data_IF_449264789365
#
_entry.id   IF_449264789365
#
_cell.length_a   1.000
_cell.length_b   1.000
_cell.length_c   1.000
_cell.angle_alpha   90.00
_cell.angle_beta   90.00
_cell.angle_gamma   90.00
#
_symmetry.space_group_name_H-M   'P 1'
#
loop_
_entity.id
_entity.type
_entity.pdbx_description
1 polymer ?
#
# COMPACT_ATOMS: atom_id res chain seq x y z
N UNK A 1 -14.09 -38.19 -26.68
CA UNK A 1 -13.36 -36.67 -25.93
C UNK A 1 -14.16 -35.74 -25.93
N UNK A 2 -14.94 -35.72 -24.50
CA UNK A 2 -16.08 -34.70 -24.46
C UNK A 2 -15.88 -32.85 -23.75
N UNK A 3 -15.81 -32.32 -24.92
CA UNK A 3 -14.89 -31.02 -24.21
C UNK A 3 -15.76 -30.58 -23.35
N UNK A 4 -15.92 -30.28 -22.01
CA UNK A 4 -16.22 -29.89 -20.82
C UNK A 4 -16.00 -27.86 -21.29
N UNK A 5 -17.16 -27.50 -21.56
CA UNK A 5 -17.00 -25.93 -21.94
C UNK A 5 -16.85 -25.06 -20.39
N UNK A 6 -15.42 -24.20 -20.78
CA UNK A 6 -15.24 -23.89 -19.47
C UNK A 6 -16.33 -22.62 -19.30
N UNK A 7 -16.48 -22.80 -18.15
CA UNK A 7 -17.77 -22.40 -16.84
C UNK A 7 -16.98 -21.08 -16.57
N UNK A 8 -16.87 -19.92 -16.84
CA UNK A 8 -17.06 -18.89 -16.12
C UNK A 8 -17.48 -18.35 -14.76
N UNK A 9 -17.48 -18.35 -13.45
CA UNK A 9 -18.10 -18.43 -12.35
C UNK A 9 -17.55 -16.61 -11.93
N UNK A 10 -18.05 -15.21 -11.87
CA UNK A 10 -18.05 -14.49 -11.75
C UNK A 10 -18.75 -13.74 -9.67
N UNK A 11 -18.00 -13.88 -8.91
CA UNK A 11 -18.35 -13.89 -7.65
C UNK A 11 -18.52 -12.08 -7.66
N UNK A 12 -19.61 -12.09 -7.33
CA UNK A 12 -20.47 -10.29 -7.02
C UNK A 12 -20.12 -10.25 -5.40
N UNK A 13 -19.50 -8.68 -5.70
CA UNK A 13 -19.00 -8.26 -4.86
C UNK A 13 -17.53 -8.80 -3.58
N UNK A 14 -16.69 -9.17 -4.65
CA UNK A 14 -15.53 -9.41 -4.10
C UNK A 14 -14.93 -8.35 -3.01
N UNK A 15 -14.79 -7.07 -3.75
CA UNK A 15 -14.16 -5.84 -3.62
C UNK A 15 -15.72 -5.74 -1.70
N UNK A 16 -16.60 -5.95 -1.82
CA UNK A 16 -17.05 -5.41 -0.28
C UNK A 16 -16.82 -6.26 1.06
N UNK A 17 -15.82 -7.21 0.44
CA UNK A 17 -15.36 -8.59 1.51
C UNK A 17 -13.69 -8.16 1.51
N UNK A 18 -13.46 -7.84 0.74
CA UNK A 18 -11.73 -7.63 0.72
C UNK A 18 -11.57 -6.04 1.12
N UNK A 19 -11.42 -5.71 2.60
CA UNK A 19 -11.25 -4.66 3.41
C UNK A 19 -9.42 -4.46 3.25
N UNK A 20 -8.65 -5.59 3.15
CA UNK A 20 -7.06 -5.54 3.20
C UNK A 20 -6.59 -6.51 2.21
N UNK A 21 -5.49 -6.43 1.65
CA UNK A 21 -4.74 -7.54 0.03
C UNK A 21 -4.66 -8.33 1.44
N UNK A 22 -5.10 -9.50 1.44
CA UNK A 22 -4.93 -11.19 2.15
C UNK A 22 -3.99 -11.80 1.70
N UNK A 23 -3.41 -12.30 2.42
CA UNK A 23 -1.87 -12.99 2.57
C UNK A 23 -2.29 -14.31 1.54
N UNK A 24 -3.65 -14.92 1.89
CA UNK A 24 -3.77 -16.16 0.84
C UNK A 24 -5.76 -16.04 0.92
N UNK A 25 -6.32 -16.51 -0.05
CA UNK A 25 -7.65 -17.15 -0.49
C UNK A 25 -7.62 -18.21 -0.40
N UNK A 26 -8.26 -19.09 -0.24
CA UNK A 26 -8.99 -20.81 0.00
C UNK A 26 -9.75 -20.47 -0.75
N UNK A 27 -9.91 -21.06 -2.02
CA UNK A 27 -10.72 -22.00 -3.14
C UNK A 27 -11.55 -23.31 -2.92
N UNK A 28 -12.59 -23.67 -2.66
CA UNK A 28 -13.16 -24.99 -2.38
C UNK A 28 -13.97 -24.83 -3.95
N UNK A 29 -13.30 -26.24 -4.95
CA UNK A 29 -14.30 -25.81 -6.27
C UNK A 29 -14.74 -27.27 -5.73
N UNK A 30 -16.59 -27.42 -5.64
CA UNK A 30 -17.24 -29.06 -5.82
C UNK A 30 -18.03 -29.00 -7.18
N UNK A 31 -17.00 -29.98 -8.07
CA UNK A 31 -17.43 -29.85 -9.27
C UNK A 31 -19.07 -31.17 -9.50
N UNK A 32 -19.91 -31.18 -9.55
CA UNK A 32 -20.94 -31.78 -9.62
C UNK A 32 -21.08 -32.21 -11.64
N UNK A 33 -21.43 -33.50 -11.92
CA UNK A 33 -21.80 -34.15 -12.75
C UNK A 33 -23.37 -33.75 -13.03
N UNK A 34 -24.06 -33.26 -14.17
CA UNK A 34 -25.06 -33.08 -14.52
C UNK A 34 -26.00 -34.74 -14.82
N UNK A 35 -26.95 -34.90 -13.75
CA UNK A 35 -27.54 -36.10 -13.72
C UNK A 35 -28.80 -35.91 -14.84
N UNK A 36 -28.96 -35.11 -15.78
CA UNK A 36 -29.84 -34.88 -16.45
C UNK A 36 -29.22 -35.39 -17.69
N UNK A 37 -28.73 -35.73 -17.71
CA UNK A 37 -27.58 -36.40 -19.19
C UNK A 37 -27.63 -37.97 -18.88
N UNK A 38 -27.19 -38.24 -19.81
CA UNK A 38 -27.00 -39.86 -19.76
C UNK A 38 -26.02 -40.09 -20.51
N UNK A 39 -24.85 -41.01 -20.06
CA UNK A 39 -23.68 -41.07 -20.52
C UNK A 39 -23.67 -42.65 -20.77
N UNK A 40 -22.86 -43.51 -21.70
CA UNK A 40 -22.89 -44.32 -22.19
C UNK A 40 -21.13 -44.56 -21.48
N UNK A 41 -21.40 -45.28 -20.62
CA UNK A 41 -19.66 -46.10 -19.51
C UNK A 41 -19.55 -47.59 -20.71
N UNK A 42 -18.13 -47.54 -20.95
CA UNK A 42 -17.79 -49.30 -21.61
C UNK A 42 -17.30 -50.01 -20.55
N UNK A 43 -17.80 -50.78 -19.92
CA UNK A 43 -17.66 -51.56 -18.79
C UNK A 43 -15.81 -52.34 -18.83
N UNK A 44 -15.32 -51.99 -18.37
CA UNK A 44 -13.51 -52.56 -18.46
C UNK A 44 -12.11 -52.06 -19.14
N UNK A 45 -13.03 -50.14 -19.12
CA UNK A 45 -12.13 -49.26 -19.64
C UNK A 45 -11.94 -48.34 -18.40
N UNK A 46 -10.75 -48.00 -18.48
CA UNK A 46 -10.39 -46.77 -17.09
C UNK A 46 -10.73 -45.53 -17.60
N UNK A 47 -11.12 -44.55 -16.87
CA UNK A 47 -11.38 -43.26 -17.31
C UNK A 47 -10.29 -42.49 -16.95
N UNK A 48 -10.16 -41.27 -17.17
CA UNK A 48 -9.09 -40.86 -16.00
C UNK A 48 -10.31 -39.28 -16.82
N UNK A 49 -10.39 -38.56 -15.58
CA UNK A 49 -10.85 -36.90 -15.50
C UNK A 49 -9.63 -35.92 -14.98
N UNK A 50 -9.61 -35.34 -16.18
CA UNK A 50 -8.43 -34.38 -16.06
C UNK A 50 -8.79 -33.15 -16.07
N UNK A 51 -8.75 -32.07 -15.37
CA UNK A 51 -9.41 -30.33 -14.64
C UNK A 51 -8.13 -29.64 -14.60
N UNK A 52 -8.71 -28.50 -15.51
CA UNK A 52 -7.50 -27.43 -15.00
C UNK A 52 -8.03 -26.17 -14.39
N UNK A 53 -8.05 -25.28 -13.99
CA UNK A 53 -8.58 -24.08 -13.74
C UNK A 53 -8.13 -22.93 -13.50
N UNK A 54 -8.03 -22.22 -13.87
CA UNK A 54 -7.69 -20.82 -13.81
C UNK A 54 -8.46 -19.60 -12.87
N UNK A 55 -7.90 -18.97 -12.17
CA UNK A 55 -8.56 -18.26 -11.09
C UNK A 55 -7.96 -17.28 -11.29
N UNK A 56 -8.42 -16.02 -12.03
CA UNK A 56 -8.35 -14.37 -12.01
C UNK A 56 -9.04 -13.90 -10.88
N UNK A 57 -8.48 -13.15 -10.02
CA UNK A 57 -8.99 -12.31 -9.10
C UNK A 57 -8.37 -10.77 -9.08
N UNK A 58 -8.75 -10.05 -10.14
CA UNK A 58 -8.40 -8.64 -10.38
C UNK A 58 -8.62 -8.11 -8.82
N UNK A 59 -7.33 -7.57 -8.30
CA UNK A 59 -7.56 -6.40 -7.23
C UNK A 59 -7.75 -5.05 -7.62
N UNK A 60 -9.66 -5.47 -7.57
CA UNK A 60 -9.98 -3.85 -7.51
C UNK A 60 -10.61 -3.56 -6.17
N UNK A 61 -10.20 -2.37 -5.58
CA UNK A 61 -10.63 -2.47 -3.82
C UNK A 61 -11.44 -1.39 -4.06
N UNK A 62 -12.65 -1.53 -3.17
CA UNK A 62 -13.67 -0.76 -3.19
C UNK A 62 -13.43 0.61 -2.39
N UNK A 63 -14.15 1.23 -1.65
CA UNK A 63 -13.74 2.79 -1.24
C UNK A 63 -13.41 2.47 0.04
N UNK A 64 -13.26 1.07 0.27
CA UNK A 64 -12.55 1.28 2.16
C UNK A 64 -11.39 0.98 1.88
N UNK A 65 -10.59 0.07 1.06
CA UNK A 65 -9.26 0.03 1.02
C UNK A 65 -8.77 1.29 1.55
N UNK A 66 -7.79 -0.09 2.57
CA UNK A 66 -7.02 0.90 3.34
C UNK A 66 -5.67 0.47 3.61
N UNK A 67 -4.78 1.09 2.61
CA UNK A 67 -3.03 0.83 2.49
C UNK A 67 -2.12 1.78 3.62
N UNK A 68 -1.50 1.13 4.04
CA UNK A 68 -0.35 1.62 5.09
C UNK A 68 1.18 1.00 4.47
N UNK A 69 1.98 2.23 4.74
CA UNK A 69 3.12 2.20 4.25
C UNK A 69 3.81 2.77 5.76
N UNK A 70 4.87 2.39 6.34
CA UNK A 70 5.91 2.87 7.35
C UNK A 70 7.05 2.87 6.79
N UNK A 71 7.54 4.08 6.92
CA UNK A 71 9.20 3.89 6.72
C UNK A 71 9.54 4.61 7.81
N UNK A 72 11.08 4.51 8.26
CA UNK A 72 12.33 4.80 9.20
C UNK A 72 12.80 5.53 8.41
N UNK A 73 13.14 6.90 8.69
CA UNK A 73 14.36 7.54 7.72
C UNK A 73 15.13 7.84 9.26
N UNK A 74 16.55 7.36 9.07
CA UNK A 74 17.40 7.61 10.40
C UNK A 74 18.78 7.69 9.50
N UNK A 75 19.87 7.83 10.65
CA UNK A 75 21.20 8.70 10.32
C UNK A 75 21.06 10.25 9.72
N UNK A 76 20.40 11.11 10.38
CA UNK A 76 19.87 12.26 9.56
C UNK A 76 21.94 12.84 10.03
N UNK A 77 22.67 12.32 10.78
CA UNK A 77 23.94 13.19 11.46
C UNK A 77 24.08 14.63 11.69
N UNK A 78 22.93 14.98 12.20
CA UNK A 78 23.31 16.77 12.11
C UNK A 78 24.05 17.01 13.55
N UNK A 79 25.29 17.37 13.06
CA UNK A 79 26.36 18.12 13.50
C UNK A 79 25.68 19.38 13.74
N UNK A 80 24.66 19.85 15.01
CA UNK A 80 24.08 20.91 15.71
C UNK A 80 25.07 21.08 16.86
N UNK A 81 26.26 20.75 17.25
CA UNK A 81 27.25 20.93 18.54
C UNK A 81 27.12 22.73 18.31
N UNK A 82 26.74 23.13 19.87
CA UNK A 82 26.71 24.79 19.42
C UNK A 82 25.65 25.73 18.75
N UNK A 83 24.92 24.92 18.08
CA UNK A 83 23.73 25.31 17.42
C UNK A 83 22.45 25.36 18.09
N UNK A 84 21.87 26.38 18.68
CA UNK A 84 20.28 26.15 19.05
C UNK A 84 19.24 26.51 17.87
N UNK A 85 19.12 25.37 17.25
CA UNK A 85 17.92 25.37 16.33
C UNK A 85 16.46 24.88 16.72
N UNK A 86 15.47 25.92 16.35
CA UNK A 86 14.30 25.86 17.38
C UNK A 86 13.29 25.05 15.95
N UNK A 87 13.40 24.91 14.81
CA UNK A 87 12.59 24.71 13.68
C UNK A 87 13.61 23.98 12.39
N UNK A 88 13.52 22.99 12.19
CA UNK A 88 13.66 22.38 11.19
C UNK A 88 12.36 22.02 9.90
N UNK A 89 12.81 21.63 8.71
CA UNK A 89 11.76 21.26 7.68
C UNK A 89 12.51 20.24 6.67
N UNK A 90 12.30 19.41 6.87
CA UNK A 90 11.81 17.83 6.18
C UNK A 90 11.56 18.10 4.66
N UNK A 91 11.78 18.64 3.74
CA UNK A 91 11.57 18.67 2.17
C UNK A 91 11.58 16.98 1.68
N UNK A 92 10.48 16.94 1.27
CA UNK A 92 10.79 15.22 -0.10
C UNK A 92 10.13 15.54 -1.06
N UNK A 93 10.81 14.85 -1.96
CA UNK A 93 9.99 14.55 -3.40
C UNK A 93 9.12 13.17 -3.48
N UNK A 94 7.83 13.17 -3.27
CA UNK A 94 7.01 11.63 -3.66
C UNK A 94 7.11 11.87 -4.87
N UNK A 95 7.63 10.54 -5.56
CA UNK A 95 7.20 9.90 -6.51
C UNK A 95 6.21 8.98 -6.97
N UNK A 96 4.93 8.71 -7.41
CA UNK A 96 4.20 7.33 -7.58
C UNK A 96 3.57 7.43 -8.58
N UNK A 97 3.41 6.08 -8.69
CA UNK A 97 2.65 5.29 -10.20
C UNK A 97 1.46 4.93 -10.19
N UNK A 98 1.11 4.48 -8.18
CA UNK A 98 0.33 3.49 -7.59
C UNK A 98 -1.04 4.57 -8.24
N UNK A 99 -2.11 4.10 -8.60
CA UNK A 99 -3.23 5.22 -9.34
C UNK A 99 -4.25 5.50 -8.14
N UNK A 100 -3.47 5.61 -6.69
CA UNK A 100 -3.77 6.08 -5.77
C UNK A 100 -3.33 7.34 -4.71
N UNK A 101 -4.06 8.45 -4.48
CA UNK A 101 -3.00 9.31 -3.52
C UNK A 101 -2.91 9.03 -1.99
N UNK A 102 -2.10 9.25 -1.71
CA UNK A 102 -1.65 9.10 -0.30
C UNK A 102 -1.31 10.18 0.43
N UNK A 103 -1.27 10.24 1.68
CA UNK A 103 -1.34 11.22 2.76
C UNK A 103 0.13 10.72 3.57
N UNK A 104 0.38 11.66 4.52
CA UNK A 104 0.82 12.09 5.96
C UNK A 104 -0.16 12.38 6.84
N UNK A 105 -0.28 11.79 7.74
CA UNK A 105 -1.32 12.78 8.93
C UNK A 105 0.13 12.84 10.05
N UNK A 106 -0.22 14.45 10.40
CA UNK A 106 0.82 15.00 11.54
C UNK A 106 1.07 13.57 12.30
N UNK A 107 -0.24 13.14 13.03
CA UNK A 107 0.06 12.04 13.91
C UNK A 107 0.79 10.25 13.11
N UNK A 108 0.70 10.80 12.04
CA UNK A 108 1.39 9.59 11.83
C UNK A 108 3.39 9.85 11.18
N UNK A 109 3.46 11.27 11.79
CA UNK A 109 5.20 11.69 11.51
C UNK A 109 5.68 11.36 13.59
N UNK A 110 6.40 10.79 13.35
CA UNK A 110 7.43 10.80 14.89
C UNK A 110 9.21 10.70 14.83
N UNK A 111 9.12 12.15 15.37
CA UNK A 111 10.49 12.51 15.60
C UNK A 111 11.62 11.63 16.57
N UNK A 112 12.83 10.92 16.14
CA UNK A 112 13.15 10.07 16.78
C UNK A 112 14.77 10.56 17.12
N UNK A 113 15.02 9.80 18.41
CA UNK A 113 16.89 10.20 18.66
C UNK A 113 17.73 8.80 17.63
N UNK A 114 19.34 8.80 18.13
CA UNK A 114 19.80 8.09 18.06
C UNK A 114 19.49 6.73 18.58
N UNK A 115 18.48 6.56 19.09
CA UNK A 115 18.59 4.72 19.52
C UNK A 115 17.53 4.66 19.17
N UNK A 116 16.25 5.68 17.98
CA UNK A 116 14.98 5.36 17.62
C UNK A 116 14.22 5.43 18.88
N UNK A 117 14.09 6.52 19.85
CA UNK A 117 13.23 6.52 20.63
C UNK A 117 12.47 7.81 20.11
N UNK A 118 11.05 7.72 20.49
CA UNK A 118 10.41 8.86 20.07
C UNK A 118 10.57 10.07 21.00
N UNK A 119 11.12 11.15 20.48
CA UNK A 119 11.24 13.07 20.68
C UNK A 119 9.96 13.36 21.16
N UNK A 120 9.59 13.59 22.27
CA UNK A 120 8.05 13.87 22.53
C UNK A 120 7.68 15.87 22.40
N UNK A 121 8.89 16.22 22.83
CA UNK A 121 9.35 17.50 22.74
C UNK A 121 9.76 18.68 21.22
N UNK A 122 8.61 17.76 20.34
CA UNK A 122 8.90 17.55 18.70
C UNK A 122 7.91 17.88 18.26
N UNK A 123 6.91 19.16 18.20
CA UNK A 123 5.81 19.28 17.24
C UNK A 123 6.00 18.82 15.59
N UNK A 124 5.08 17.93 15.47
CA UNK A 124 5.27 18.04 13.95
C UNK A 124 4.38 18.19 12.85
N UNK A 125 4.68 18.99 12.06
CA UNK A 125 3.46 19.04 10.89
C UNK A 125 3.60 18.96 9.69
N UNK A 126 2.73 18.13 8.88
CA UNK A 126 3.02 17.76 7.39
C UNK A 126 2.47 18.25 6.95
N UNK A 127 2.86 18.80 5.36
CA UNK A 127 2.10 19.84 4.30
C UNK A 127 2.03 19.19 3.28
N UNK A 128 1.51 18.83 2.35
CA UNK A 128 1.48 17.92 0.68
C UNK A 128 0.72 17.06 1.05
N UNK A 129 0.28 16.36 -0.50
CA UNK A 129 -0.07 15.38 -0.47
C UNK A 129 0.38 14.21 -1.67
N UNK A 130 0.14 13.31 -1.80
CA UNK A 130 1.02 12.31 -2.66
C UNK A 130 -0.04 11.89 -3.75
N UNK A 131 0.26 13.02 -4.75
CA UNK A 131 -0.89 12.87 -5.98
C UNK A 131 -1.01 11.16 -6.69
N UNK A 132 -2.03 11.24 -6.91
CA UNK A 132 -2.40 9.39 -7.59
C UNK A 132 -1.62 9.53 -9.26
N UNK A 133 -0.93 8.82 -9.78
CA UNK A 133 -0.95 8.09 -11.40
C UNK A 133 -2.14 7.82 -11.61
N UNK A 134 -2.77 8.57 -12.70
CA UNK A 134 -4.27 8.40 -13.36
C UNK A 134 -4.58 7.18 -14.59
N UNK A 135 -3.13 6.67 -14.68
CA UNK A 135 -3.23 5.39 -15.69
C UNK A 135 -2.15 4.27 -14.81
N UNK A 136 -1.73 4.76 -13.29
CA UNK A 136 -1.03 3.54 -13.06
C UNK A 136 0.38 3.37 -13.84
N UNK A 137 0.58 4.15 -14.20
CA UNK A 137 2.29 4.31 -15.02
C UNK A 137 3.10 5.29 -14.95
N UNK A 138 2.26 6.15 -15.21
CA UNK A 138 3.11 7.84 -14.96
C UNK A 138 3.54 8.23 -14.03
N UNK A 139 4.88 8.71 -14.15
CA UNK A 139 5.56 9.11 -12.21
C UNK A 139 4.85 10.57 -12.46
N UNK A 140 4.17 10.40 -11.15
CA UNK A 140 3.67 11.87 -10.52
C UNK A 140 4.61 12.24 -9.57
N UNK A 141 5.16 13.39 -9.34
CA UNK A 141 6.23 14.39 -8.72
C UNK A 141 5.09 14.64 -7.64
N UNK A 142 5.29 14.77 -6.08
CA UNK A 142 4.51 15.68 -5.17
C UNK A 142 5.29 16.15 -4.22
N UNK A 143 5.42 17.24 -4.08
CA UNK A 143 6.57 18.10 -2.65
C UNK A 143 5.60 17.36 -1.40
N UNK A 144 6.37 17.23 -0.48
CA UNK A 144 6.05 16.96 0.56
C UNK A 144 6.72 18.05 1.91
N UNK A 145 6.34 18.61 2.92
CA UNK A 145 7.27 18.89 3.67
C UNK A 145 6.98 18.67 5.01
N UNK A 146 7.65 18.25 5.65
CA UNK A 146 7.07 17.91 7.56
C UNK A 146 8.29 18.94 8.38
N UNK A 147 7.92 20.01 8.72
CA UNK A 147 8.14 21.13 10.10
C UNK A 147 8.17 20.44 11.18
N UNK A 148 9.21 20.80 11.71
CA UNK A 148 9.25 20.33 13.09
C UNK A 148 9.99 21.33 13.84
N UNK A 149 9.00 21.62 14.89
CA UNK A 149 9.24 23.10 15.83
C UNK A 149 9.15 22.12 17.39
N UNK A 150 10.36 22.95 17.53
CA UNK A 150 11.44 22.53 19.23
C UNK A 150 9.66 23.00 20.01
N UNK A 151 9.25 22.16 21.13
CA UNK A 151 8.39 22.89 22.21
C UNK A 151 9.55 22.70 23.70
N UNK A 152 10.49 22.39 23.67
CA UNK A 152 11.44 22.11 24.67
C UNK A 152 13.09 22.18 24.32
N UNK A 153 13.87 23.18 24.76
CA UNK A 153 15.21 23.66 24.02
C UNK A 153 15.92 22.40 24.39
N UNK A 154 16.29 22.33 22.97
CA UNK A 154 17.27 21.26 22.87
C UNK A 154 17.27 19.88 22.03
N UNK A 155 15.15 19.98 22.36
CA UNK A 155 15.05 18.57 21.22
C UNK A 155 15.53 18.16 19.83
N UNK A 156 15.47 19.32 18.99
CA UNK A 156 15.64 19.30 17.57
C UNK A 156 17.50 18.96 17.79
N UNK A 157 18.01 19.05 18.61
CA UNK A 157 19.67 18.74 18.51
C UNK A 157 19.73 17.40 18.53
N UNK A 158 18.30 16.39 19.27
CA UNK A 158 18.62 15.14 19.17
C UNK A 158 18.07 14.22 18.79
N UNK A 159 17.35 14.83 17.21
CA UNK A 159 16.93 14.78 15.86
C UNK A 159 17.82 13.20 15.43
N UNK A 160 17.83 12.31 14.90
CA UNK A 160 18.60 11.81 14.17
C UNK A 160 17.97 10.77 12.95
N UNK A 161 16.41 11.15 13.23
CA UNK A 161 14.98 9.79 12.44
C UNK A 161 14.21 10.42 12.55
N UNK A 162 12.83 10.30 11.56
CA UNK A 162 11.62 10.43 11.49
C UNK A 162 11.29 8.95 11.36
N UNK A 163 9.78 8.43 12.22
CA UNK A 163 9.45 7.34 11.17
C UNK A 163 8.11 8.21 10.60
N UNK A 164 7.66 7.66 9.31
CA UNK A 164 6.76 8.24 9.03
C UNK A 164 5.57 6.98 8.40
N UNK A 165 4.50 7.46 8.78
CA UNK A 165 3.69 6.46 7.99
C UNK A 165 2.37 6.74 7.24
N UNK A 166 2.53 6.49 5.71
CA UNK A 166 1.99 7.19 4.96
C UNK A 166 0.57 6.15 4.32
N UNK A 167 -0.44 6.68 4.21
CA UNK A 167 -1.71 5.84 4.25
C UNK A 167 -2.87 6.19 3.01
N UNK A 168 -3.45 5.66 2.19
CA UNK A 168 -4.20 6.31 1.59
C UNK A 168 -5.37 6.87 1.19
N UNK A 169 -5.39 7.50 0.73
CA UNK A 169 -6.90 8.89 1.19
C UNK A 169 -8.38 7.97 0.67
N UNK A 170 -8.77 7.93 1.73
CA UNK A 170 -10.20 7.56 1.76
C UNK A 170 -11.19 7.97 0.33
N UNK A 171 -11.46 6.82 -0.28
CA UNK A 171 -12.74 7.54 -0.86
C UNK A 171 -12.52 7.30 -2.38
N UNK A 172 -11.12 7.32 -2.81
CA UNK A 172 -10.42 7.93 -4.27
C UNK A 172 -10.25 6.03 -5.16
N UNK A 173 -10.80 5.31 -4.45
CA UNK A 173 -9.92 3.92 -4.98
C UNK A 173 -11.36 3.52 -5.51
N UNK A 174 -12.57 4.16 -6.59
CA UNK A 174 -13.14 3.29 -7.55
C UNK A 174 -12.75 2.19 -8.20
N UNK A 175 -13.02 1.32 -8.58
CA UNK A 175 -12.81 0.78 -9.67
C UNK A 175 -10.87 0.73 -10.24
N UNK A 176 -9.80 0.97 -9.11
CA UNK A 176 -8.64 1.20 -9.56
C UNK A 176 -8.22 -0.47 -9.11
N UNK A 177 -7.16 -0.79 -10.33
CA UNK A 177 -6.26 -1.97 -10.38
C UNK A 177 -4.93 -1.34 -9.65
N UNK A 178 -4.63 -2.60 -8.80
CA UNK A 178 -3.21 -2.46 -8.06
C UNK A 178 -2.29 -3.22 -8.81
N UNK A 179 -1.20 -3.32 -9.63
CA UNK A 179 -0.53 -4.14 -9.76
C UNK A 179 1.09 -4.12 -9.48
N UNK A 180 1.80 -5.26 -10.06
CA UNK A 180 3.13 -5.19 -8.86
C UNK A 180 4.30 -4.45 -9.96
N UNK A 181 3.70 -3.98 -10.60
CA UNK A 181 5.11 -3.06 -11.45
C UNK A 181 4.34 -1.64 -11.16
N UNK A 182 3.67 -1.09 -10.13
CA UNK A 182 3.43 0.04 -9.52
C UNK A 182 3.90 0.38 -8.41
N UNK A 183 4.53 1.78 -8.16
CA UNK A 183 5.67 1.86 -7.18
C UNK A 183 5.56 3.27 -6.40
N UNK A 184 5.83 3.68 -5.19
CA UNK A 184 5.98 4.60 -4.84
C UNK A 184 7.61 4.98 -4.22
N UNK A 185 8.50 5.62 -4.23
CA UNK A 185 9.33 6.22 -3.98
C UNK A 185 9.63 7.48 -3.17
N UNK A 186 9.92 7.59 -2.08
CA UNK A 186 10.74 8.85 -1.75
C UNK A 186 12.05 9.64 -1.80
N UNK A 187 11.92 10.37 -2.55
CA UNK A 187 13.35 11.28 -2.98
C UNK A 187 13.73 12.60 -2.72
N UNK A 188 14.92 12.87 -3.38
CA UNK A 188 15.52 14.31 -2.88
C UNK A 188 15.24 14.67 -1.18
N UNK A 189 15.48 13.90 -0.22
CA UNK A 189 14.93 14.32 0.56
C UNK A 189 16.31 15.45 1.57
N UNK A 190 15.33 16.69 1.97
CA UNK A 190 16.58 18.10 2.25
C UNK A 190 16.41 18.44 3.80
N UNK A 191 16.69 18.09 4.64
CA UNK A 191 16.66 19.05 5.94
C UNK A 191 17.30 20.28 5.60
N UNK A 192 16.03 21.26 6.06
CA UNK A 192 16.53 22.94 6.22
C UNK A 192 16.37 23.62 7.73
#
# INVERSE_FOLDING_TARGET
MVEANATKVVVPNLNDIIETIPDHINVELKPVVKTEQYYTVNLGQDYTLNSAYDIDIPLSFGSNLKIVYEETLDNFDLDLEDVDIKKAVLSINAVNTIPLAMEIKNDNVSALDANGNVIKDIDVTVEGTITESKDGKTEVSSALNVNLNETAEGAISKLDGLKLKITAVPGQATDVQLLSTQWMQLKDMKLI
#
